data_IF_307267652297
#
_entry.id   IF_307267652297
#
_cell.length_a   1.000
_cell.length_b   1.000
_cell.length_c   1.000
_cell.angle_alpha   90.00
_cell.angle_beta   90.00
_cell.angle_gamma   90.00
#
_symmetry.space_group_name_H-M   'P 1'
#
loop_
_entity.id
_entity.type
_entity.pdbx_description
1 polymer ?
#
# COMPACT_ATOMS: atom_id res chain seq x y z
N UNK A 1 20.75 19.14 -5.41
CA UNK A 1 19.86 18.23 -6.53
C UNK A 1 18.82 17.11 -5.59
N UNK A 2 18.76 17.03 -4.72
CA UNK A 2 17.26 16.42 -4.14
C UNK A 2 16.19 17.43 -4.07
N UNK A 3 16.53 19.06 -3.48
CA UNK A 3 15.65 19.77 -3.90
C UNK A 3 15.11 19.60 -5.15
N UNK A 4 15.43 19.64 -6.18
CA UNK A 4 15.17 20.04 -7.64
C UNK A 4 14.49 18.41 -8.03
N UNK A 5 14.55 17.12 -7.47
CA UNK A 5 13.32 15.92 -7.34
C UNK A 5 12.69 15.36 -6.84
N UNK A 6 12.36 16.56 -5.49
CA UNK A 6 11.43 16.67 -4.03
C UNK A 6 10.17 17.37 -4.80
N UNK A 7 9.30 16.92 -5.06
CA UNK A 7 8.03 17.59 -4.80
C UNK A 7 7.74 18.82 -3.62
N UNK A 8 8.37 20.12 -4.26
CA UNK A 8 8.09 20.85 -2.74
C UNK A 8 6.99 20.63 -1.65
N UNK A 9 5.52 19.89 -2.28
CA UNK A 9 4.32 19.60 -1.64
C UNK A 9 4.36 18.40 -0.89
N UNK A 10 5.68 17.23 -0.53
CA UNK A 10 5.99 16.51 -0.17
C UNK A 10 7.31 16.34 0.92
N UNK A 11 5.86 17.06 2.07
CA UNK A 11 6.91 17.68 3.29
C UNK A 11 7.90 16.58 4.00
N UNK A 12 7.12 15.43 3.95
CA UNK A 12 7.43 13.88 4.45
C UNK A 12 8.75 13.43 3.83
N UNK A 13 9.07 13.26 2.57
CA UNK A 13 10.51 12.72 1.66
C UNK A 13 10.93 14.29 1.65
N UNK A 14 11.08 15.60 1.62
CA UNK A 14 11.72 16.67 2.02
C UNK A 14 12.26 16.19 3.95
N UNK A 15 11.68 16.35 4.76
CA UNK A 15 11.97 15.79 6.50
C UNK A 15 12.87 14.43 6.27
N UNK A 16 12.46 13.48 5.89
CA UNK A 16 13.31 12.29 5.46
C UNK A 16 14.64 12.52 4.89
N UNK A 17 14.68 13.70 3.99
CA UNK A 17 16.09 13.85 3.42
C UNK A 17 16.68 14.24 4.27
N UNK A 18 16.53 15.37 4.84
CA UNK A 18 17.43 16.26 6.28
C UNK A 18 17.51 15.24 7.08
N UNK A 19 16.50 14.28 7.57
CA UNK A 19 16.81 13.21 8.82
C UNK A 19 17.46 12.39 8.44
N UNK A 20 17.85 12.08 6.95
CA UNK A 20 19.29 11.19 6.81
C UNK A 20 20.45 12.11 6.51
N UNK A 21 20.45 13.41 6.11
CA UNK A 21 21.66 14.22 5.92
C UNK A 21 22.37 14.64 7.38
N UNK A 22 21.50 14.73 8.44
CA UNK A 22 21.52 15.00 9.62
C UNK A 22 22.45 13.98 10.59
N UNK A 23 21.72 12.89 10.16
CA UNK A 23 22.48 11.34 10.84
C UNK A 23 23.49 10.90 10.08
N UNK A 24 23.94 11.43 9.02
CA UNK A 24 25.22 10.52 8.20
C UNK A 24 26.00 11.72 7.67
N UNK A 25 25.61 12.49 7.82
CA UNK A 25 26.67 13.71 7.07
C UNK A 25 26.93 14.26 5.27
N UNK A 26 26.13 13.31 5.00
CA UNK A 26 25.99 12.59 3.24
C UNK A 26 24.98 13.04 2.64
N UNK A 27 25.11 13.47 1.07
CA UNK A 27 23.66 14.27 0.86
C UNK A 27 22.68 12.63 0.27
N UNK A 28 21.80 13.26 0.49
CA UNK A 28 20.28 12.13 0.40
C UNK A 28 20.98 11.33 -0.98
N UNK A 29 21.52 12.08 -2.09
CA UNK A 29 21.72 11.53 -2.97
C UNK A 29 22.83 10.69 -3.35
N UNK A 30 23.86 11.03 -2.28
CA UNK A 30 24.80 10.23 -2.20
C UNK A 30 24.85 8.64 -1.70
N UNK A 31 23.98 8.53 -1.07
CA UNK A 31 23.38 7.57 -0.03
C UNK A 31 22.90 6.08 -1.02
N UNK A 32 22.37 6.83 -2.64
CA UNK A 32 21.44 5.88 -3.54
C UNK A 32 22.83 5.08 -3.91
N UNK A 33 23.74 4.37 -3.28
CA UNK A 33 24.24 3.38 -4.37
C UNK A 33 23.57 2.25 -5.00
N UNK A 34 23.54 2.47 -5.88
CA UNK A 34 22.94 1.11 -6.78
C UNK A 34 24.42 0.05 -6.52
N UNK A 35 24.15 -0.62 -5.60
CA UNK A 35 25.52 -1.75 -5.30
C UNK A 35 24.36 -2.89 -6.43
N UNK A 36 25.60 -3.68 -6.63
CA UNK A 36 24.71 -4.59 -7.67
C UNK A 36 24.01 -6.16 -6.08
N UNK A 37 23.39 -6.16 -6.68
CA UNK A 37 22.56 -7.05 -5.42
C UNK A 37 22.98 -8.32 -5.29
N UNK A 38 22.96 -8.77 -4.35
CA UNK A 38 23.63 -9.84 -4.13
C UNK A 38 23.11 -11.52 -4.57
N UNK A 39 21.52 -10.75 -4.81
CA UNK A 39 20.45 -11.58 -5.05
C UNK A 39 19.61 -11.59 -6.13
N UNK A 40 19.95 -12.94 -6.97
CA UNK A 40 18.90 -13.42 -8.30
C UNK A 40 17.45 -13.13 -7.79
N UNK A 41 17.07 -11.61 -8.05
CA UNK A 41 15.57 -11.41 -7.52
C UNK A 41 14.56 -11.47 -8.65
N UNK A 42 13.33 -12.53 -8.57
CA UNK A 42 12.71 -12.92 -9.49
C UNK A 42 10.98 -12.21 -8.87
N UNK A 43 10.37 -11.46 -9.70
CA UNK A 43 9.55 -10.37 -9.09
C UNK A 43 7.66 -10.61 -10.29
N UNK A 44 7.56 -11.25 -9.02
CA UNK A 44 6.04 -11.98 -9.75
C UNK A 44 5.28 -10.80 -9.67
N UNK A 45 3.93 -10.46 -10.68
CA UNK A 45 3.12 -9.66 -10.66
C UNK A 45 1.77 -10.73 -10.67
N UNK A 46 0.96 -10.09 -9.54
CA UNK A 46 -0.35 -10.70 -9.49
C UNK A 46 -1.78 -9.66 -10.36
N UNK A 47 -2.10 -10.00 -11.28
CA UNK A 47 -3.56 -8.68 -11.92
C UNK A 47 -4.45 -9.38 -11.76
N UNK A 48 -5.73 -9.27 -11.82
CA UNK A 48 -7.31 -9.22 -12.08
C UNK A 48 -7.73 -8.13 -13.03
N UNK A 49 -8.82 -8.07 -13.82
CA UNK A 49 -10.14 -7.05 -13.99
C UNK A 49 -10.22 -6.27 -13.35
N UNK A 50 -10.17 -4.77 -13.73
CA UNK A 50 -10.32 -3.26 -12.46
C UNK A 50 -11.80 -3.89 -12.02
N UNK A 51 -12.73 -4.22 -12.57
CA UNK A 51 -13.96 -4.28 -12.22
C UNK A 51 -13.97 -4.91 -10.93
N UNK A 52 -13.48 -6.37 -11.33
CA UNK A 52 -13.40 -7.76 -10.55
C UNK A 52 -12.71 -7.09 -8.94
N UNK A 53 -11.59 -6.30 -9.25
CA UNK A 53 -10.84 -6.07 -8.03
C UNK A 53 -12.12 -5.37 -7.41
N UNK A 54 -12.30 -4.38 -7.72
CA UNK A 54 -14.00 -3.28 -7.18
C UNK A 54 -14.80 -3.99 -6.56
N UNK A 55 -15.20 -5.15 -7.11
CA UNK A 55 -16.45 -5.64 -6.33
C UNK A 55 -15.44 -6.69 -5.45
N UNK A 56 -14.58 -6.90 -5.41
CA UNK A 56 -13.49 -7.61 -4.21
C UNK A 56 -13.59 -6.40 -3.10
N UNK A 57 -13.16 -5.32 -3.62
CA UNK A 57 -12.68 -4.14 -2.52
C UNK A 57 -14.56 -4.15 -1.64
N UNK A 58 -15.33 -3.72 -2.66
CA UNK A 58 -16.54 -3.04 -1.72
C UNK A 58 -17.25 -4.71 -0.91
N UNK A 59 -16.83 -5.96 -1.45
CA UNK A 59 -17.23 -7.08 -0.46
C UNK A 59 -16.64 -7.12 0.70
N UNK A 60 -15.15 -7.25 0.74
CA UNK A 60 -14.66 -6.97 1.80
C UNK A 60 -14.28 -5.25 2.62
N UNK A 61 -14.93 -4.50 2.25
CA UNK A 61 -15.31 -3.60 3.23
C UNK A 61 -16.73 -3.48 3.92
N UNK A 62 -17.76 -4.52 3.07
CA UNK A 62 -18.72 -4.49 4.05
C UNK A 62 -18.37 -6.06 4.91
N UNK A 63 -17.46 -7.07 4.45
CA UNK A 63 -17.71 -7.96 5.53
C UNK A 63 -16.74 -7.52 6.78
N UNK A 64 -15.45 -6.11 6.60
CA UNK A 64 -15.07 -5.63 8.06
C UNK A 64 -16.04 -4.82 8.74
N UNK A 65 -16.87 -4.12 8.38
CA UNK A 65 -17.67 -3.56 9.35
C UNK A 65 -18.82 -4.50 9.66
N UNK A 66 -19.35 -5.85 9.12
CA UNK A 66 -20.07 -6.49 9.45
C UNK A 66 -19.31 -7.42 10.90
N UNK A 67 -17.74 -7.67 10.82
CA UNK A 67 -16.95 -8.37 11.38
C UNK A 67 -16.26 -7.02 12.36
N UNK A 68 -17.08 -6.43 13.06
CA UNK A 68 -16.50 -5.54 14.23
C UNK A 68 -15.46 -4.71 14.04
N UNK A 69 -15.13 -3.85 12.47
CA UNK A 69 -13.87 -2.91 12.52
C UNK A 69 -13.80 -1.37 12.85
N UNK A 70 -15.25 -1.09 13.03
CA UNK A 70 -15.48 -0.32 14.53
C UNK A 70 -15.15 -0.50 15.68
N UNK A 71 -15.39 -1.20 16.54
CA UNK A 71 -15.31 -1.67 17.48
C UNK A 71 -14.02 -2.29 17.84
N UNK A 72 -13.21 -2.93 16.41
CA UNK A 72 -11.34 -2.84 16.78
C UNK A 72 -10.71 -1.61 17.24
N UNK A 73 -10.97 -0.70 15.81
CA UNK A 73 -10.94 0.71 16.43
C UNK A 73 -11.13 1.23 17.93
N UNK A 74 -12.48 1.25 17.83
CA UNK A 74 -12.57 1.40 19.62
C UNK A 74 -12.16 0.54 20.87
N UNK A 75 -11.50 -0.46 20.51
CA UNK A 75 -10.76 -0.80 21.61
C UNK A 75 -9.21 -0.57 21.42
N UNK A 76 -8.82 0.00 20.59
CA UNK A 76 -7.06 0.33 20.71
C UNK A 76 -7.53 1.83 20.96
N UNK A 77 -8.86 2.90 20.78
CA UNK A 77 -8.39 3.63 21.31
C UNK A 77 -8.84 3.78 22.90
N UNK A 78 -9.14 2.73 23.21
CA UNK A 78 -9.25 2.58 24.71
C UNK A 78 -8.17 2.53 25.54
N UNK A 79 -7.31 1.56 24.80
CA UNK A 79 -5.91 1.31 25.11
C UNK A 79 -5.51 2.53 25.33
N UNK A 80 -6.00 3.77 24.59
CA UNK A 80 -4.71 4.68 24.93
C UNK A 80 -4.19 5.07 23.59
N UNK A 81 -4.25 4.10 22.67
CA UNK A 81 -3.31 4.58 21.30
C UNK A 81 -4.33 6.08 20.45
N UNK A 82 -3.14 6.68 20.35
CA UNK A 82 -3.40 8.19 20.08
C UNK A 82 -4.33 8.03 18.51
N UNK A 83 -5.54 8.67 17.92
CA UNK A 83 -5.63 8.86 17.06
C UNK A 83 -4.97 9.46 15.75
N UNK A 84 -3.87 10.41 16.53
CA UNK A 84 -2.87 11.24 15.57
C UNK A 84 -2.01 10.13 15.50
N UNK A 85 -1.86 8.90 15.83
CA UNK A 85 -0.46 8.37 15.39
C UNK A 85 -0.90 8.17 13.58
N UNK A 86 0.96 7.86 12.92
CA UNK A 86 0.84 7.59 11.36
C UNK A 86 -0.42 6.16 11.19
N UNK A 87 0.24 5.37 12.00
CA UNK A 87 -0.99 4.15 11.46
C UNK A 87 -3.06 4.55 11.58
N UNK A 88 -2.79 5.26 12.77
CA UNK A 88 -4.51 5.10 12.54
C UNK A 88 -4.62 6.33 11.16
N UNK A 89 -3.86 6.91 10.36
CA UNK A 89 -4.11 6.98 9.09
C UNK A 89 -4.48 6.78 8.31
N UNK A 90 -4.13 5.52 8.40
CA UNK A 90 -4.18 4.00 7.32
C UNK A 90 -5.88 4.39 6.37
N UNK A 91 -6.14 3.73 5.50
CA UNK A 91 -7.58 3.93 4.96
C UNK A 91 -8.41 2.59 5.68
N UNK A 92 -9.44 3.50 6.27
CA UNK A 92 -10.47 2.74 7.25
C UNK A 92 -10.25 2.63 8.44
N UNK A 93 -9.03 2.74 9.40
CA UNK A 93 -9.14 3.36 10.62
C UNK A 93 -9.29 5.14 10.86
N UNK A 94 -8.83 5.88 9.90
CA UNK A 94 -9.56 6.79 9.61
C UNK A 94 -10.51 7.37 10.20
N UNK A 95 -11.20 6.37 9.12
CA UNK A 95 -12.93 7.06 9.34
C UNK A 95 -13.48 6.23 10.06
N UNK A 96 -12.92 5.15 10.62
CA UNK A 96 -14.07 4.20 12.13
C UNK A 96 -13.55 5.22 13.27
N UNK A 97 -12.38 6.28 12.92
CA UNK A 97 -12.53 6.94 14.12
C UNK A 97 -13.45 8.03 14.11
N UNK A 98 -13.75 8.72 12.93
CA UNK A 98 -14.68 9.69 12.52
C UNK A 98 -16.55 9.03 13.02
N UNK A 99 -16.29 7.55 12.69
CA UNK A 99 -18.17 7.37 13.10
C UNK A 99 -17.56 7.10 14.53
N UNK A 100 -16.56 6.57 15.30
CA UNK A 100 -16.62 6.97 16.55
C UNK A 100 -16.82 7.93 17.10
N UNK A 101 -16.34 8.92 16.58
CA UNK A 101 -16.45 10.36 17.29
C UNK A 101 -18.08 11.03 16.65
N UNK A 102 -19.13 10.46 16.25
CA UNK A 102 -20.24 10.75 15.84
C UNK A 102 -19.66 11.74 14.36
N UNK A 103 -18.93 12.02 13.79
CA UNK A 103 -18.49 12.68 12.57
C UNK A 103 -19.38 12.53 11.16
N UNK A 104 -18.95 10.66 11.20
CA UNK A 104 -19.80 10.38 10.55
C UNK A 104 -20.50 8.88 10.50
N UNK A 105 -21.67 8.72 9.63
CA UNK A 105 -22.34 6.87 9.74
C UNK A 105 -21.61 6.06 9.37
N UNK A 106 -21.54 4.73 9.97
CA UNK A 106 -20.77 3.74 9.20
C UNK A 106 -21.01 3.78 7.19
N UNK A 107 -22.22 3.91 6.91
CA UNK A 107 -22.41 3.95 5.77
C UNK A 107 -21.98 5.08 4.96
N UNK A 108 -21.59 6.16 5.53
CA UNK A 108 -20.54 7.41 5.08
C UNK A 108 -18.96 6.78 4.56
N UNK A 109 -18.28 6.69 6.03
CA UNK A 109 -16.89 6.18 6.65
C UNK A 109 -16.82 4.96 5.36
N UNK A 110 -17.99 3.74 4.66
CA UNK A 110 -18.03 2.88 3.62
C UNK A 110 -17.10 3.59 2.18
N UNK A 111 -18.41 4.35 2.37
CA UNK A 111 -18.26 5.39 0.79
C UNK A 111 -16.93 5.84 0.55
N UNK A 112 -16.54 6.81 1.46
CA UNK A 112 -15.24 7.12 1.75
C UNK A 112 -13.99 5.80 1.77
N UNK A 113 -13.83 4.92 2.48
CA UNK A 113 -12.99 3.66 2.13
C UNK A 113 -13.12 3.48 1.17
N UNK A 114 -14.04 3.04 0.09
CA UNK A 114 -14.27 2.49 -1.08
C UNK A 114 -13.54 3.53 -1.83
N UNK A 115 -13.90 4.78 -1.91
CA UNK A 115 -13.11 5.99 -3.02
C UNK A 115 -11.96 5.82 -2.88
N UNK A 116 -10.54 5.82 -1.32
CA UNK A 116 -9.89 5.95 -1.04
C UNK A 116 -8.76 4.86 -1.86
N UNK A 117 -9.63 3.36 -1.65
CA UNK A 117 -9.59 2.08 -1.78
C UNK A 117 -8.86 2.08 -3.59
N UNK A 118 -10.25 2.33 -4.00
CA UNK A 118 -10.01 2.36 -5.65
C UNK A 118 -8.88 3.99 -6.10
N UNK A 119 -8.60 4.62 -5.49
CA UNK A 119 -7.28 5.69 -5.68
C UNK A 119 -6.65 5.03 -5.57
N UNK A 120 -6.21 4.08 -4.61
CA UNK A 120 -4.86 3.27 -4.08
C UNK A 120 -4.85 2.29 -5.24
N UNK A 121 -5.66 1.57 -5.47
CA UNK A 121 -5.83 0.49 -7.04
C UNK A 121 -5.25 1.09 -8.30
N UNK A 122 -5.36 2.13 -8.19
CA UNK A 122 -5.15 3.14 -9.71
C UNK A 122 -3.54 3.02 -9.25
N UNK A 123 -3.09 3.82 -7.87
CA UNK A 123 -2.09 4.51 -7.74
C UNK A 123 -1.27 2.64 -8.22
N UNK A 124 -1.53 2.36 -7.73
CA UNK A 124 -0.25 1.07 -7.68
C UNK A 124 -0.32 0.31 -9.19
N UNK A 125 -1.44 0.37 -9.87
CA UNK A 125 -1.28 -0.03 -11.49
C UNK A 125 -0.29 1.30 -11.94
N UNK A 126 0.08 2.45 -11.27
CA UNK A 126 0.62 3.29 -12.02
C UNK A 126 2.85 2.95 -11.80
N UNK A 127 2.58 2.80 -10.50
CA UNK A 127 4.05 1.89 -9.87
C UNK A 127 4.30 0.55 -10.63
N UNK A 128 3.38 -0.36 -10.78
CA UNK A 128 3.53 -1.89 -11.24
C UNK A 128 2.83 -1.74 -12.50
N UNK A 129 3.79 -1.70 -13.86
CA UNK A 129 3.06 -1.65 -14.95
C UNK A 129 3.44 -3.40 -15.78
N UNK A 130 2.05 -3.70 -16.30
CA UNK A 130 1.79 -5.07 -16.98
C UNK A 130 2.77 -5.09 -18.22
N UNK A 131 3.40 -3.58 -18.86
CA UNK A 131 4.47 -3.43 -19.99
C UNK A 131 5.71 -3.78 -18.94
N UNK A 132 6.34 -3.64 -17.68
CA UNK A 132 7.25 -3.90 -17.23
C UNK A 132 8.12 -5.27 -17.06
N UNK A 133 8.65 -5.64 -17.97
CA UNK A 133 9.53 -6.76 -18.22
C UNK A 133 10.24 -7.62 -17.13
N UNK A 134 10.73 -6.73 -16.24
CA UNK A 134 11.19 -7.00 -15.18
C UNK A 134 9.91 -7.87 -14.40
N UNK A 135 9.16 -8.03 -14.69
CA UNK A 135 7.48 -8.45 -13.52
C UNK A 135 6.86 -9.43 -14.52
N UNK A 136 7.20 -10.68 -13.84
CA UNK A 136 6.02 -12.06 -14.66
C UNK A 136 5.18 -11.77 -14.21
N UNK A 137 3.78 -11.23 -14.93
CA UNK A 137 2.30 -11.25 -14.59
C UNK A 137 1.91 -12.06 -14.56
N UNK A 138 0.83 -12.44 -14.03
CA UNK A 138 -0.30 -13.74 -13.98
C UNK A 138 -1.58 -12.68 -13.81
N UNK A 139 -2.52 -13.77 -13.93
CA UNK A 139 -3.86 -13.32 -13.99
C UNK A 139 -4.44 -14.43 -12.84
N UNK A 140 -5.02 -13.91 -11.87
CA UNK A 140 -5.23 -14.63 -11.08
C UNK A 140 -5.91 -15.56 -11.06
N UNK A 141 -5.99 -16.58 -11.32
CA UNK A 141 -7.12 -17.83 -11.89
C UNK A 141 -7.45 -19.12 -11.01
N UNK A 142 -7.96 -20.01 -11.17
CA UNK A 142 -7.77 -21.17 -10.99
C UNK A 142 -6.20 -21.74 -11.14
N UNK A 143 -5.54 -22.47 -10.38
CA UNK A 143 -3.87 -23.33 -11.02
C UNK A 143 -3.16 -22.22 -10.90
N UNK A 144 -3.48 -20.65 -10.94
CA UNK A 144 -2.44 -19.80 -10.42
C UNK A 144 -1.04 -19.50 -9.95
N UNK A 145 -1.00 -20.56 -8.90
CA UNK A 145 -0.21 -21.11 -8.08
C UNK A 145 1.09 -21.87 -9.09
N UNK A 146 0.60 -22.94 -9.02
CA UNK A 146 0.86 -24.60 -9.71
C UNK A 146 2.12 -23.28 -11.19
N UNK A 147 0.81 -22.68 -11.98
CA UNK A 147 1.87 -21.66 -12.71
C UNK A 147 2.56 -20.40 -12.23
N UNK A 148 2.54 -19.77 -11.45
CA UNK A 148 3.59 -19.53 -10.52
C UNK A 148 4.89 -20.26 -10.31
N UNK A 149 4.73 -21.30 -9.46
CA UNK A 149 5.75 -22.60 -9.20
C UNK A 149 6.54 -22.81 -10.73
N UNK A 150 6.07 -23.45 -11.50
CA UNK A 150 6.85 -24.04 -12.73
C UNK A 150 7.31 -22.63 -13.12
N UNK A 151 7.33 -21.35 -13.08
CA UNK A 151 7.51 -20.42 -13.89
C UNK A 151 8.97 -20.58 -12.72
N UNK A 152 9.01 -19.97 -11.46
CA UNK A 152 9.84 -19.58 -10.88
C UNK A 152 10.83 -21.02 -10.71
N UNK A 153 10.35 -21.87 -10.64
CA UNK A 153 11.74 -23.51 -11.28
C UNK A 153 12.36 -23.10 -12.74
N UNK A 154 11.63 -22.72 -13.83
CA UNK A 154 12.16 -22.26 -15.26
C UNK A 154 12.78 -21.32 -14.76
N UNK A 155 13.18 -19.93 -13.65
CA UNK A 155 14.16 -19.38 -13.79
C UNK A 155 14.89 -19.45 -12.86
N UNK A 156 14.99 -19.94 -12.05
CA UNK A 156 15.80 -20.37 -10.81
C UNK A 156 16.23 -21.86 -10.99
N UNK A 157 16.23 -23.08 -12.42
CA UNK A 157 17.14 -23.77 -12.21
C UNK A 157 18.62 -23.82 -12.86
N UNK A 158 19.50 -24.00 -11.25
CA UNK A 158 20.77 -24.20 -11.21
C UNK A 158 21.20 -25.35 -12.26
#
# INVERSE_FOLDING_TARGET
>A
EAAAKIDPRNYRRTIRALEVIMATGKKFSEQRGQSDSPYHLVTIGLTRPREELYQRVDARIEAMFVNGFVDEVRGLLARGYSPSLPTMSAIGYRECVSVIRGELTEEQAKVQIRRATRVYVRRQANWFKESDAGIHWFRVEAGVVDKIEKNIHQLVDF
#
